data_IF_972353853231
#
_entry.id   IF_972353853231
#
_cell.length_a   1.000
_cell.length_b   1.000
_cell.length_c   1.000
_cell.angle_alpha   90.00
_cell.angle_beta   90.00
_cell.angle_gamma   90.00
#
_symmetry.space_group_name_H-M   'P 1'
#
loop_
_entity.id
_entity.type
_entity.pdbx_description
1 polymer ?
#
# COMPACT_ATOMS: atom_id res chain seq x y z
N UNK A 1 15.95 -2.08 -3.37
CA UNK A 1 15.06 -2.04 -2.92
C UNK A 1 13.70 -3.13 -2.79
N UNK A 2 13.97 -3.22 -1.80
CA UNK A 2 12.36 -4.54 -1.24
C UNK A 2 11.04 -4.06 -2.27
N UNK A 3 10.68 -4.80 -3.53
CA UNK A 3 9.26 -4.96 -3.60
C UNK A 3 8.73 -5.45 -2.92
N UNK A 4 7.77 -4.74 -2.16
CA UNK A 4 6.42 -5.27 -1.05
C UNK A 4 5.81 -6.12 -2.10
N UNK A 5 5.85 -7.39 -1.89
CA UNK A 5 5.34 -8.63 -2.58
C UNK A 5 3.64 -9.08 -1.73
N UNK A 6 2.93 -9.08 -2.73
CA UNK A 6 1.52 -9.53 -2.18
C UNK A 6 1.61 -10.28 -0.83
N UNK A 7 2.37 -11.48 -0.65
CA UNK A 7 2.52 -12.44 -0.03
C UNK A 7 3.16 -11.80 1.30
N UNK A 8 4.22 -10.56 1.53
CA UNK A 8 4.18 -10.19 2.65
C UNK A 8 3.51 -8.93 3.27
N UNK A 9 2.23 -8.08 2.25
CA UNK A 9 1.34 -7.61 3.12
C UNK A 9 0.25 -8.62 3.24
N UNK A 10 0.35 -9.60 2.82
CA UNK A 10 -0.81 -10.86 3.51
C UNK A 10 -0.93 -10.70 4.99
N UNK A 11 0.45 -10.78 5.26
CA UNK A 11 1.03 -11.17 6.63
C UNK A 11 0.84 -10.42 7.40
N UNK A 12 0.66 -9.14 7.03
CA UNK A 12 0.50 -7.89 7.97
C UNK A 12 -0.49 -7.76 8.42
N UNK A 13 -0.93 -7.08 9.49
CA UNK A 13 -2.23 -6.67 9.92
C UNK A 13 -2.28 -5.35 10.16
N UNK A 14 -3.81 -5.31 9.88
CA UNK A 14 -4.29 -3.95 9.50
C UNK A 14 -3.51 -2.71 10.02
N UNK A 15 -2.91 -2.42 11.12
CA UNK A 15 -1.88 -1.34 12.07
C UNK A 15 -1.13 -1.26 10.94
N UNK A 16 0.20 -2.31 10.49
CA UNK A 16 1.18 -2.56 10.45
C UNK A 16 0.88 -1.94 8.59
N UNK A 17 0.11 -2.50 8.10
CA UNK A 17 -0.43 -1.91 6.47
C UNK A 17 -0.50 -0.61 6.80
N UNK A 18 -1.17 0.10 7.71
CA UNK A 18 -1.21 1.19 7.50
C UNK A 18 -0.44 2.13 7.71
N UNK A 19 0.46 1.71 8.74
CA UNK A 19 1.58 2.43 9.37
C UNK A 19 2.57 2.50 7.91
N UNK A 20 2.72 1.54 7.17
CA UNK A 20 3.66 1.18 6.34
C UNK A 20 3.26 1.92 5.19
N UNK A 21 2.05 1.96 4.78
CA UNK A 21 1.18 2.89 3.48
C UNK A 21 1.22 4.42 3.55
N UNK A 22 1.32 4.84 5.02
CA UNK A 22 2.25 6.24 5.46
C UNK A 22 3.43 6.03 4.87
N UNK A 23 4.50 5.44 4.99
CA UNK A 23 5.53 5.96 5.04
C UNK A 23 5.88 5.72 3.52
N UNK A 24 5.35 4.66 3.02
CA UNK A 24 5.26 4.58 1.29
C UNK A 24 4.75 6.36 0.05
N UNK A 25 3.57 6.32 1.27
CA UNK A 25 3.48 7.49 0.42
C UNK A 25 4.08 8.92 1.19
N UNK A 26 4.80 8.83 1.96
CA UNK A 26 6.00 9.92 2.04
C UNK A 26 6.87 10.11 1.18
N UNK A 27 7.52 8.32 0.40
CA UNK A 27 8.39 8.38 0.12
C UNK A 27 7.88 8.76 -1.54
N UNK A 28 7.03 8.58 -1.80
CA UNK A 28 6.12 9.17 -3.61
C UNK A 28 6.18 10.41 -3.56
N UNK A 29 6.10 11.45 -1.87
CA UNK A 29 6.08 12.83 -2.32
C UNK A 29 8.00 13.01 -2.13
N UNK A 30 8.66 12.62 -1.46
CA UNK A 30 10.02 12.80 -1.64
C UNK A 30 10.41 12.60 -2.70
N UNK A 31 9.56 11.63 -3.99
CA UNK A 31 10.49 11.28 -4.78
C UNK A 31 9.56 12.30 -6.15
N UNK A 32 8.50 12.67 -5.87
CA UNK A 32 7.82 13.28 -6.85
C UNK A 32 8.86 14.86 -7.02
N UNK A 33 9.37 15.81 -5.39
CA UNK A 33 9.46 16.57 -5.29
C UNK A 33 11.13 16.97 -5.78
N UNK A 34 11.64 16.96 -7.30
CA UNK A 34 12.54 16.92 -7.85
C UNK A 34 12.30 16.49 -9.43
N UNK A 35 11.04 15.77 -9.93
CA UNK A 35 10.84 15.28 -10.88
C UNK A 35 9.63 15.33 -11.54
N UNK A 36 9.07 16.61 -12.26
CA UNK A 36 7.59 16.02 -12.95
C UNK A 36 7.29 14.62 -13.62
N UNK A 37 8.54 13.97 -13.84
CA UNK A 37 7.98 12.72 -14.89
C UNK A 37 8.22 11.37 -13.92
N UNK A 38 7.48 10.51 -14.56
CA UNK A 38 7.38 9.11 -13.35
C UNK A 38 8.58 8.29 -13.44
N UNK A 39 9.14 8.63 -12.73
CA UNK A 39 10.67 7.29 -12.93
C UNK A 39 10.21 5.84 -12.15
N UNK A 40 10.85 4.72 -12.33
CA UNK A 40 11.00 3.35 -12.33
C UNK A 40 10.63 3.91 -10.55
N UNK A 41 11.14 3.95 -9.85
CA UNK A 41 11.70 4.55 -8.39
C UNK A 41 9.72 4.87 -7.90
N UNK A 42 9.20 5.80 -8.66
CA UNK A 42 8.22 6.17 -8.42
C UNK A 42 6.92 5.23 -8.76
N UNK A 43 7.00 4.54 -9.88
CA UNK A 43 6.04 3.20 -9.87
C UNK A 43 5.99 1.67 -9.37
N UNK A 44 7.22 1.76 -8.93
CA UNK A 44 7.32 0.54 -7.63
C UNK A 44 5.99 0.91 -5.88
N UNK A 45 6.66 2.10 -6.04
CA UNK A 45 6.40 2.59 -4.71
C UNK A 45 4.45 2.99 -5.12
N UNK A 46 3.93 3.25 -6.11
CA UNK A 46 2.26 3.38 -6.56
C UNK A 46 1.90 1.81 -6.80
N UNK A 47 3.25 0.90 -7.10
CA UNK A 47 2.13 -0.61 -7.45
C UNK A 47 2.34 -0.84 -5.95
N UNK A 48 3.06 -0.83 -4.92
CA UNK A 48 3.26 -1.16 -3.10
C UNK A 48 1.76 -0.44 -2.38
N UNK A 49 2.00 0.94 -2.39
CA UNK A 49 0.50 1.18 -2.06
C UNK A 49 -0.59 0.83 -2.75
N UNK A 50 -0.84 0.25 -4.02
CA UNK A 50 -2.02 -0.08 -4.64
C UNK A 50 -2.35 -1.83 -3.73
N UNK A 51 -1.61 -2.54 -3.69
CA UNK A 51 -1.19 -3.64 -3.06
C UNK A 51 -1.87 -3.54 -1.68
N UNK A 52 -1.34 -2.39 -1.08
CA UNK A 52 -1.57 -2.48 0.73
C UNK A 52 -3.36 -2.25 -0.04
N UNK A 53 -3.43 -1.17 -0.68
CA UNK A 53 -5.28 -1.01 -0.85
C UNK A 53 -5.99 -1.91 -1.06
N UNK A 54 -5.55 -2.72 -1.75
CA UNK A 54 -6.63 -3.80 -2.27
C UNK A 54 -6.71 -4.98 -0.78
N UNK A 55 -5.88 -5.36 -0.11
CA UNK A 55 -5.62 -5.91 0.99
C UNK A 55 -7.13 -5.18 2.36
N UNK A 56 -6.65 -4.01 2.45
CA UNK A 56 -7.59 -3.07 3.37
C UNK A 56 -8.88 -3.21 2.59
N UNK A 57 -9.12 -2.66 1.10
CA UNK A 57 -10.54 -3.06 0.99
C UNK A 57 -11.19 -4.06 1.10
N UNK A 58 -10.30 -5.28 0.83
CA UNK A 58 -10.80 -6.80 1.09
C UNK A 58 -11.04 -6.82 2.52
N UNK A 59 -10.48 -6.79 3.11
CA UNK A 59 -10.69 -6.49 4.83
C UNK A 59 -12.00 -6.22 5.23
N UNK A 60 -11.94 -4.58 4.70
CA UNK A 60 -13.28 -4.19 4.96
C UNK A 60 -14.77 -5.05 4.49
N UNK A 61 -14.27 -5.45 3.26
CA UNK A 61 -15.85 -6.34 2.14
C UNK A 61 -16.00 -7.12 3.27
N UNK A 62 -15.09 -8.02 4.43
CA UNK A 62 -15.34 -9.29 5.22
C UNK A 62 -15.97 -8.69 6.59
N UNK A 63 -15.54 -7.41 6.44
CA UNK A 63 -16.34 -6.99 7.99
C UNK A 63 -17.47 -6.66 7.47
N UNK A 64 -17.40 -6.06 6.63
CA UNK A 64 -19.24 -5.64 6.48
C UNK A 64 -20.16 -7.08 5.76
N UNK A 65 -19.43 -7.79 5.60
CA UNK A 65 -20.46 -9.21 5.07
C UNK A 65 -20.76 -10.30 6.53
N UNK A 66 -19.64 -10.15 7.49
CA UNK A 66 -19.94 -10.50 8.70
C UNK A 66 -20.80 -9.84 9.81
N UNK A 67 -21.20 -8.52 9.33
CA UNK A 67 -22.36 -7.81 10.40
C UNK A 67 -24.02 -7.32 10.09
N UNK A 68 -23.63 -8.27 8.50
CA UNK A 68 -25.16 -8.91 7.82
C UNK A 68 -25.65 -10.07 7.92
N UNK A 69 -25.31 -10.56 9.46
CA UNK A 69 -25.81 -12.31 9.73
C UNK A 69 -26.51 -11.85 11.24
#
# INVERSE_FOLDING_TARGET
MAILKAKDVAKMDFKSRNDRMKDLRMELIKSKVGTQKATAKTKEIKRAIARINTFNVADLKVKQAGKKQ
#
